data_IF_532884851119
#
_entry.id   IF_532884851119
#
_cell.length_a   1.000
_cell.length_b   1.000
_cell.length_c   1.000
_cell.angle_alpha   90.00
_cell.angle_beta   90.00
_cell.angle_gamma   90.00
#
_symmetry.space_group_name_H-M   'P 1'
#
loop_
_entity.id
_entity.type
_entity.pdbx_description
1 polymer ?
#
# COMPACT_ATOMS: atom_id res chain seq x y z
N UNK A 1 15.27 -16.80 -14.22
CA UNK A 1 16.00 -17.64 -13.02
C UNK A 1 14.84 -18.28 -12.24
N UNK A 2 14.89 -19.93 -12.45
CA UNK A 2 13.87 -20.56 -11.80
C UNK A 2 14.28 -21.01 -10.27
N UNK A 3 14.01 -20.78 -8.97
CA UNK A 3 14.57 -21.04 -8.05
C UNK A 3 14.14 -22.97 -7.86
N UNK A 4 15.14 -23.11 -7.26
CA UNK A 4 15.37 -24.26 -6.81
C UNK A 4 14.40 -25.09 -5.49
N UNK A 5 13.38 -24.11 -5.32
CA UNK A 5 12.72 -23.97 -4.06
C UNK A 5 11.41 -25.80 -4.03
N UNK A 6 11.28 -26.50 -2.93
CA UNK A 6 10.23 -27.55 -3.11
C UNK A 6 9.26 -27.41 -3.79
N UNK A 7 8.45 -28.16 -4.33
CA UNK A 7 7.53 -28.39 -5.08
C UNK A 7 6.15 -27.17 -4.42
N UNK A 8 5.85 -27.76 -2.78
CA UNK A 8 5.04 -27.00 -2.04
C UNK A 8 5.09 -26.14 -1.90
N UNK A 9 6.46 -24.88 -1.47
CA UNK A 9 6.79 -24.37 -1.07
C UNK A 9 6.84 -23.38 -2.34
N UNK A 10 7.46 -23.67 -3.51
CA UNK A 10 6.62 -23.07 -4.85
C UNK A 10 4.99 -22.19 -5.08
N UNK A 11 4.71 -23.70 -5.02
CA UNK A 11 2.90 -23.74 -5.03
C UNK A 11 2.32 -22.51 -4.12
N UNK A 12 2.90 -22.36 -2.48
CA UNK A 12 2.41 -21.40 -1.65
C UNK A 12 2.82 -20.17 -2.22
N UNK A 13 4.04 -20.09 -2.85
CA UNK A 13 4.75 -18.66 -3.27
C UNK A 13 3.56 -18.49 -4.60
N UNK A 14 2.94 -19.20 -5.27
CA UNK A 14 2.20 -18.90 -6.19
C UNK A 14 1.20 -18.28 -6.04
N UNK A 15 0.45 -19.11 -5.06
CA UNK A 15 -0.79 -18.71 -3.73
C UNK A 15 -0.53 -17.15 -3.06
N UNK A 16 0.20 -17.11 -2.58
CA UNK A 16 0.56 -16.02 -1.68
C UNK A 16 0.58 -14.35 -2.53
N UNK A 17 1.30 -14.61 -3.99
CA UNK A 17 1.47 -13.71 -5.35
C UNK A 17 0.37 -13.32 -5.58
N UNK A 18 -0.64 -14.50 -5.43
CA UNK A 18 -1.89 -13.64 -6.13
C UNK A 18 -2.87 -13.08 -5.74
N UNK A 19 -2.38 -13.16 -3.96
CA UNK A 19 -3.68 -12.85 -2.93
C UNK A 19 -3.34 -10.90 -2.43
N UNK A 20 -2.22 -10.29 -3.18
CA UNK A 20 -1.68 -8.76 -3.05
C UNK A 20 -3.36 -7.81 -3.38
N UNK A 21 -3.39 -7.30 -2.23
CA UNK A 21 -3.98 -5.63 -2.43
C UNK A 21 -3.76 -5.32 -3.53
N UNK A 22 -4.44 -4.45 -4.74
CA UNK A 22 -4.31 -3.37 -5.87
C UNK A 22 -4.35 -2.22 -4.94
N UNK A 23 -3.49 -1.55 -4.66
CA UNK A 23 -3.64 -0.07 -3.69
C UNK A 23 -3.10 0.81 -4.79
N UNK A 24 -3.66 1.89 -4.67
CA UNK A 24 -2.71 3.52 -5.28
C UNK A 24 -3.44 5.07 -4.18
N UNK A 25 -2.32 5.73 -4.56
CA UNK A 25 -2.54 6.99 -3.83
C UNK A 25 -2.18 7.90 -4.97
N UNK A 26 -2.96 9.21 -4.81
CA UNK A 26 -2.52 10.82 -5.88
C UNK A 26 -2.49 11.46 -4.59
N UNK A 27 -1.34 12.31 -5.05
CA UNK A 27 -1.18 13.26 -4.01
C UNK A 27 -0.46 14.62 -4.93
N UNK A 28 -0.99 15.56 -4.48
CA UNK A 28 -1.21 17.07 -4.54
C UNK A 28 -0.19 18.11 -3.63
N UNK A 29 0.60 19.16 -4.35
CA UNK A 29 0.94 20.20 -3.85
C UNK A 29 -0.65 21.78 -4.64
N UNK A 30 -0.88 21.94 -3.62
CA UNK A 30 -1.96 22.98 -3.42
C UNK A 30 -1.31 23.97 -3.43
N UNK A 31 -2.04 25.05 -3.78
CA UNK A 31 -1.59 26.46 -4.09
C UNK A 31 -1.95 26.90 -2.81
N UNK A 32 -2.91 26.83 -1.57
CA UNK A 32 -2.91 27.30 -0.50
C UNK A 32 -3.49 25.88 0.10
N UNK A 33 -3.62 26.02 1.45
CA UNK A 33 -4.30 25.02 2.47
C UNK A 33 -6.11 25.68 2.52
N UNK A 34 -6.73 25.66 1.48
CA UNK A 34 -8.14 26.09 1.23
C UNK A 34 -9.03 24.86 2.45
N UNK A 35 -8.75 23.89 2.46
CA UNK A 35 -9.08 23.33 4.14
C UNK A 35 -8.87 23.48 5.16
N UNK A 36 -7.85 24.06 5.52
CA UNK A 36 -7.75 25.07 6.83
C UNK A 36 -8.53 26.21 6.65
N UNK A 37 -8.12 26.86 5.90
CA UNK A 37 -8.57 28.65 5.50
C UNK A 37 -9.95 28.69 4.99
N UNK A 38 -10.92 27.53 4.35
CA UNK A 38 -12.17 28.09 4.22
C UNK A 38 -13.16 26.84 5.22
N UNK A 39 -12.42 25.89 5.33
CA UNK A 39 -13.08 24.11 5.75
C UNK A 39 -13.36 24.12 6.92
N UNK A 40 -11.86 24.81 7.57
CA UNK A 40 -11.34 24.64 9.02
C UNK A 40 -10.91 23.34 9.56
N UNK A 41 -10.31 22.37 8.09
CA UNK A 41 -9.82 20.83 8.58
C UNK A 41 -8.54 21.03 8.70
N UNK A 42 -8.47 20.81 9.86
CA UNK A 42 -6.77 20.49 10.50
C UNK A 42 -6.03 18.95 10.67
N UNK A 43 -5.91 18.62 9.40
CA UNK A 43 -5.38 16.68 9.57
C UNK A 43 -6.62 15.93 9.37
N UNK A 44 -6.57 14.44 9.37
CA UNK A 44 -7.55 13.80 9.11
C UNK A 44 -8.11 13.46 7.88
N UNK A 45 -9.13 12.78 7.70
CA UNK A 45 -9.77 12.08 6.14
C UNK A 45 -11.38 12.83 6.03
N UNK A 46 -11.53 12.79 5.39
CA UNK A 46 -12.78 12.87 4.35
C UNK A 46 -13.31 12.14 3.54
N UNK A 47 -14.03 11.37 3.45
CA UNK A 47 -14.50 9.69 2.81
C UNK A 47 -15.90 10.07 2.11
N UNK A 48 -15.52 9.31 0.67
CA UNK A 48 -16.62 9.49 -0.51
C UNK A 48 -16.71 8.58 -1.36
N UNK A 49 -17.96 8.03 -1.91
CA UNK A 49 -18.24 7.15 -2.94
C UNK A 49 -17.89 7.34 -3.85
N UNK A 50 -16.86 8.51 -4.58
CA UNK A 50 -16.47 8.49 -5.90
C UNK A 50 -15.14 7.76 -5.69
N UNK A 51 -14.50 7.21 -7.09
CA UNK A 51 -13.39 6.86 -6.96
C UNK A 51 -11.80 6.86 -6.62
N UNK A 52 -12.07 8.02 -5.91
CA UNK A 52 -11.01 8.73 -4.90
C UNK A 52 -10.90 7.83 -3.16
N UNK A 53 -12.23 7.45 -3.68
CA UNK A 53 -12.30 6.72 -1.83
C UNK A 53 -12.29 7.59 -0.73
N UNK A 54 -11.19 8.66 -0.92
CA UNK A 54 -11.19 9.50 0.23
C UNK A 54 -9.85 10.48 0.13
N UNK A 55 -10.14 12.04 0.73
CA UNK A 55 -8.81 13.22 0.80
C UNK A 55 -8.36 13.18 2.09
N UNK A 56 -6.94 12.74 1.97
CA UNK A 56 -5.87 12.98 3.42
C UNK A 56 -5.74 14.32 3.18
N UNK A 57 -5.96 15.23 4.71
CA UNK A 57 -5.32 16.40 4.68
C UNK A 57 -3.91 16.12 5.71
N UNK A 58 -3.02 16.75 5.45
CA UNK A 58 -1.77 17.04 5.79
C UNK A 58 -2.20 17.16 7.76
N UNK A 59 -1.48 16.27 8.16
CA UNK A 59 -1.04 16.37 10.00
C UNK A 59 -0.27 17.49 10.35
N UNK A 60 0.97 17.83 9.30
CA UNK A 60 1.71 18.95 9.46
C UNK A 60 1.89 20.25 8.58
N UNK A 61 2.39 21.18 9.22
CA UNK A 61 2.74 22.59 8.59
C UNK A 61 1.63 23.21 8.37
N UNK A 62 0.73 23.09 9.71
CA UNK A 62 -0.31 23.65 9.73
C UNK A 62 0.02 25.32 9.98
N UNK A 63 -1.31 26.32 8.95
CA UNK A 63 -0.98 27.67 8.96
C UNK A 63 -0.17 27.95 7.76
N UNK A 64 0.62 27.32 7.03
CA UNK A 64 1.86 27.77 6.20
C UNK A 64 0.95 27.68 4.71
N UNK A 65 1.52 28.69 3.84
CA UNK A 65 0.93 29.09 2.84
C UNK A 65 0.58 28.13 1.93
N UNK A 66 1.21 26.87 1.94
CA UNK A 66 0.78 25.68 1.28
C UNK A 66 1.03 24.35 1.72
N UNK A 67 0.58 23.15 1.28
CA UNK A 67 0.53 21.93 1.77
C UNK A 67 -0.15 20.86 0.52
N UNK A 68 1.00 19.53 1.27
CA UNK A 68 0.49 18.48 0.58
C UNK A 68 -0.49 17.26 0.47
N UNK A 69 -2.05 17.46 -0.03
CA UNK A 69 -2.90 16.43 0.35
C UNK A 69 -3.05 15.55 -0.60
N UNK A 70 -3.35 14.24 0.18
CA UNK A 70 -3.85 13.26 -0.63
C UNK A 70 -4.81 13.24 -1.12
N UNK A 71 -4.82 13.00 -2.61
CA UNK A 71 -6.37 13.51 -3.15
C UNK A 71 -7.10 12.15 -3.34
N UNK A 72 -6.49 11.07 -3.29
CA UNK A 72 -7.05 9.72 -3.48
C UNK A 72 -5.82 8.59 -2.46
N UNK A 73 -7.10 8.15 -2.07
CA UNK A 73 -6.29 6.31 -1.17
C UNK A 73 -7.32 5.54 -1.49
N UNK A 74 -6.95 4.85 -2.37
CA UNK A 74 -7.91 3.55 -3.35
C UNK A 74 -7.48 2.30 -2.77
N UNK A 75 -7.80 1.72 -2.11
CA UNK A 75 -7.63 0.04 -2.08
C UNK A 75 -8.64 -1.12 -2.44
N UNK A 76 -9.76 -0.30 -2.75
CA UNK A 76 -10.73 -0.86 -3.75
C UNK A 76 -10.62 -1.64 -5.09
N UNK A 77 -10.47 -3.10 -5.18
CA UNK A 77 -10.16 -4.03 -6.27
C UNK A 77 -11.00 -3.61 -7.83
N UNK A 78 -11.89 -3.14 -7.98
CA UNK A 78 -12.55 -2.62 -9.09
C UNK A 78 -12.43 -1.60 -9.54
N UNK A 79 -12.22 -0.34 -8.52
CA UNK A 79 -11.94 1.20 -8.72
C UNK A 79 -10.48 1.17 -9.41
N UNK A 80 -9.56 0.38 -9.02
CA UNK A 80 -7.88 0.20 -8.83
C UNK A 80 -8.03 -0.32 -10.35
N UNK A 81 -8.63 -1.92 -10.58
CA UNK A 81 -8.66 -2.26 -12.27
C UNK A 81 -8.84 -0.99 -13.44
N UNK A 82 -10.36 -0.10 -13.05
CA UNK A 82 -10.72 0.70 -13.87
C UNK A 82 -9.25 1.95 -13.98
N UNK A 83 -8.35 2.26 -12.77
CA UNK A 83 -7.72 3.24 -12.43
C UNK A 83 -6.44 3.22 -12.70
N UNK A 84 -6.22 1.95 -12.49
CA UNK A 84 -4.64 2.07 -12.51
C UNK A 84 -3.61 1.39 -14.34
N UNK A 85 -4.43 1.28 -14.81
CA UNK A 85 -4.35 0.93 -16.69
C UNK A 85 -3.94 2.79 -17.02
N UNK A 86 -4.69 3.56 -16.53
CA UNK A 86 -4.50 4.81 -16.97
C UNK A 86 -3.00 5.57 -16.99
N UNK A 87 -2.52 6.63 -17.56
CA UNK A 87 -1.36 7.00 -17.28
C UNK A 87 -1.71 7.92 -15.79
N UNK A 88 -0.06 8.52 -15.68
CA UNK A 88 -0.50 8.86 -14.31
C UNK A 88 -1.11 10.39 -14.28
N UNK A 89 -0.65 11.15 -15.19
CA UNK A 89 -1.88 12.39 -15.30
C UNK A 89 -3.22 12.30 -15.66
N UNK A 90 -3.79 11.33 -16.12
CA UNK A 90 -5.54 10.67 -16.12
C UNK A 90 -5.71 10.16 -15.39
N UNK A 91 -5.38 9.48 -13.84
CA UNK A 91 -5.26 9.31 -12.87
C UNK A 91 -5.62 10.50 -12.07
N UNK A 92 -4.44 11.66 -11.99
CA UNK A 92 -4.69 12.95 -11.66
C UNK A 92 -5.66 14.00 -11.65
N UNK A 93 -6.27 13.62 -13.25
CA UNK A 93 -7.40 14.76 -13.69
C UNK A 93 -8.68 14.15 -13.19
N UNK A 94 -8.67 12.72 -12.72
CA UNK A 94 -9.85 12.02 -11.95
C UNK A 94 -10.34 12.25 -10.63
N UNK A 95 -8.20 12.34 -10.24
CA UNK A 95 -8.96 12.87 -8.57
C UNK A 95 -9.14 14.20 -8.32
N UNK A 96 -8.85 15.20 -9.53
CA UNK A 96 -9.09 16.42 -9.58
C UNK A 96 -10.64 16.85 -9.61
N UNK A 97 -11.31 15.77 -10.73
CA UNK A 97 -12.51 15.87 -11.08
C UNK A 97 -13.75 15.79 -9.68
N UNK A 98 -13.16 14.32 -9.26
CA UNK A 98 -13.96 13.80 -8.21
C UNK A 98 -13.55 14.77 -6.90
N UNK A 99 -13.11 15.28 -6.80
CA UNK A 99 -12.22 15.84 -5.62
C UNK A 99 -13.01 17.29 -5.58
N UNK A 100 -13.00 18.00 -6.73
CA UNK A 100 -13.89 18.87 -7.26
C UNK A 100 -15.62 18.62 -6.54
N UNK A 101 -16.01 17.75 -6.08
CA UNK A 101 -17.47 17.22 -5.62
C UNK A 101 -17.28 17.74 -4.68
N UNK A 102 -16.14 17.27 -3.94
CA UNK A 102 -15.98 17.25 -2.30
C UNK A 102 -15.78 18.71 -1.53
N UNK A 103 -15.13 19.44 -2.71
CA UNK A 103 -14.42 20.75 -2.19
C UNK A 103 -14.72 21.64 -3.36
N UNK A 104 -16.04 22.33 -3.43
CA UNK A 104 -15.74 22.95 -4.83
C UNK A 104 -14.89 23.91 -4.62
N UNK A 105 -14.32 24.32 -5.94
CA UNK A 105 -13.33 24.91 -6.06
C UNK A 105 -11.51 24.52 -5.91
N UNK A 106 -11.86 23.08 -5.58
CA UNK A 106 -10.49 22.32 -5.87
C UNK A 106 -9.54 21.76 -6.79
N UNK A 107 -10.08 21.98 -8.32
CA UNK A 107 -9.39 22.03 -9.21
C UNK A 107 -8.80 23.53 -9.57
N UNK A 108 -9.04 24.42 -8.97
CA UNK A 108 -8.50 26.12 -8.90
C UNK A 108 -7.08 25.99 -8.13
N UNK A 109 -7.12 24.88 -6.90
CA UNK A 109 -6.03 24.67 -5.56
C UNK A 109 -5.16 23.99 -6.44
N UNK A 110 -5.20 22.51 -6.99
CA UNK A 110 -4.24 21.51 -7.11
C UNK A 110 -4.20 21.86 -8.82
N UNK A 111 -3.21 20.96 -9.44
CA UNK A 111 -2.86 20.74 -10.93
C UNK A 111 -2.33 19.51 -11.24
N UNK A 112 -2.59 18.76 -11.96
CA UNK A 112 -1.58 17.65 -12.60
C UNK A 112 -0.10 17.97 -12.70
N UNK A 113 -0.02 19.44 -12.89
CA UNK A 113 1.74 19.54 -12.83
C UNK A 113 2.38 19.67 -11.42
N UNK A 114 1.38 19.98 -9.91
CA UNK A 114 1.63 19.62 -9.24
C UNK A 114 1.62 18.66 -8.29
N UNK A 115 0.87 17.57 -8.81
CA UNK A 115 0.74 16.03 -8.15
C UNK A 115 1.72 15.04 -8.77
N UNK A 116 1.50 13.81 -8.41
CA UNK A 116 2.13 12.51 -8.19
C UNK A 116 1.04 11.43 -8.00
N UNK A 117 0.96 10.16 -8.64
CA UNK A 117 0.28 9.22 -8.90
C UNK A 117 0.64 8.27 -8.98
N UNK A 118 0.90 6.92 -7.85
CA UNK A 118 1.52 5.89 -7.57
C UNK A 118 0.27 4.79 -7.82
N UNK A 119 0.16 3.81 -8.55
CA UNK A 119 -0.37 2.54 -8.35
C UNK A 119 0.39 1.45 -8.20
N UNK A 120 0.36 0.74 -6.95
CA UNK A 120 1.49 -0.36 -6.10
C UNK A 120 1.39 -1.54 -7.36
N UNK A 121 0.12 -1.77 -7.53
CA UNK A 121 0.58 -2.86 -8.92
C UNK A 121 1.66 -2.71 -9.98
N UNK A 122 1.46 -1.73 -10.10
CA UNK A 122 2.71 -1.28 -11.49
C UNK A 122 4.30 -0.79 -11.21
N UNK A 123 4.15 -1.21 -9.86
CA UNK A 123 5.37 -0.28 -9.56
C UNK A 123 6.62 -1.66 -9.50
N UNK A 124 7.19 -1.55 -10.27
CA UNK A 124 8.52 -3.16 -10.11
C UNK A 124 8.99 -3.53 -8.86
N UNK A 125 9.44 -4.45 -8.42
CA UNK A 125 9.77 -5.10 -7.00
C UNK A 125 8.35 -5.41 -6.05
N UNK A 126 7.70 -4.46 -6.43
CA UNK A 126 6.29 -3.80 -5.33
C UNK A 126 5.12 -5.19 -5.98
N UNK A 127 4.34 -4.74 -7.15
CA UNK A 127 3.15 -5.93 -7.87
C UNK A 127 2.23 -5.91 -6.88
N UNK A 128 1.80 -4.69 -6.27
CA UNK A 128 1.16 -5.01 -4.87
C UNK A 128 1.15 -4.28 -3.60
N UNK A 129 0.05 -3.77 -2.99
CA UNK A 129 0.16 -3.19 -1.50
C UNK A 129 0.58 -3.79 -0.61
N UNK A 130 -0.07 -4.85 -0.32
CA UNK A 130 -0.15 -5.66 0.91
C UNK A 130 -0.52 -6.74 0.29
N UNK A 131 -0.18 -8.17 1.23
CA UNK A 131 -1.20 -9.46 0.88
C UNK A 131 -2.56 -9.32 1.91
N UNK A 132 -3.23 -9.75 1.15
CA UNK A 132 -4.80 -10.38 1.74
C UNK A 132 -4.90 -11.51 1.70
N UNK A 133 -4.40 -12.15 3.07
CA UNK A 133 -4.55 -13.84 2.82
C UNK A 133 -5.87 -14.06 2.95
N UNK A 134 -6.42 -15.05 2.62
CA UNK A 134 -7.50 -15.73 2.79
C UNK A 134 -7.73 -17.07 3.76
N UNK A 135 -8.40 -16.78 4.93
CA UNK A 135 -8.44 -18.04 6.10
C UNK A 135 -8.06 -19.12 5.34
N UNK A 136 -8.42 -19.99 4.51
CA UNK A 136 -7.98 -20.79 4.17
C UNK A 136 -6.39 -21.46 3.11
N UNK A 137 -5.77 -19.95 2.92
CA UNK A 137 -4.82 -19.75 2.49
C UNK A 137 -3.78 -19.61 4.05
N UNK A 138 -3.86 -18.94 4.81
CA UNK A 138 -3.60 -18.87 6.51
C UNK A 138 -2.69 -20.15 6.92
N UNK A 139 -3.81 -21.50 6.81
CA UNK A 139 -3.63 -22.38 7.50
C UNK A 139 -2.91 -23.32 6.37
N UNK A 140 -3.03 -23.36 5.02
CA UNK A 140 -2.00 -23.76 4.30
C UNK A 140 -0.68 -23.43 3.67
N UNK A 141 -1.11 -22.39 2.82
CA UNK A 141 0.10 -21.60 1.98
C UNK A 141 1.11 -20.80 2.92
N UNK A 142 0.77 -20.17 3.57
CA UNK A 142 0.99 -19.32 4.89
C UNK A 142 1.82 -20.07 5.67
N UNK A 143 1.29 -21.46 5.83
CA UNK A 143 1.97 -22.07 7.42
C UNK A 143 3.23 -23.47 6.35
N UNK A 144 3.33 -23.13 4.96
CA UNK A 144 4.05 -23.32 4.59
C UNK A 144 5.21 -22.47 3.75
N UNK A 145 5.15 -21.47 3.54
CA UNK A 145 5.77 -20.41 3.72
C UNK A 145 6.66 -19.71 4.71
N UNK A 146 5.94 -20.32 6.55
CA UNK A 146 6.55 -19.87 7.92
C UNK A 146 7.76 -20.58 8.01
N UNK A 147 7.64 -21.87 7.32
CA UNK A 147 8.77 -22.59 7.55
C UNK A 147 9.68 -22.17 6.55
N UNK A 148 11.08 -23.21 6.74
CA UNK A 148 11.93 -22.81 5.72
C UNK A 148 12.18 -23.97 4.78
N UNK A 149 12.87 -23.02 3.78
CA UNK A 149 12.72 -24.02 2.50
C UNK A 149 14.61 -24.33 2.27
N UNK A 150 14.43 -25.94 3.15
CA UNK A 150 16.45 -26.04 3.66
C UNK A 150 16.56 -24.83 4.40
N UNK A 151 17.72 -23.62 3.51
CA UNK A 151 18.63 -22.79 4.46
C UNK A 151 17.79 -21.62 4.05
N UNK A 152 16.32 -21.55 3.20
CA UNK A 152 15.88 -19.77 3.06
C UNK A 152 14.71 -19.61 3.73
N UNK A 153 14.90 -18.38 4.27
CA UNK A 153 13.52 -18.37 5.20
C UNK A 153 12.74 -16.98 4.34
N UNK A 154 11.64 -16.99 4.62
CA UNK A 154 11.00 -15.56 3.98
C UNK A 154 10.81 -14.60 5.24
N UNK A 155 10.73 -13.53 4.78
CA UNK A 155 10.90 -12.53 6.11
C UNK A 155 9.81 -11.10 5.39
N UNK A 156 8.66 -10.75 6.06
CA UNK A 156 8.26 -9.68 5.67
C UNK A 156 6.64 -8.95 5.68
N UNK A 157 6.18 -8.22 5.95
CA UNK A 157 4.86 -8.33 6.31
C UNK A 157 3.92 -9.37 5.61
N UNK A 158 3.79 -9.88 4.50
CA UNK A 158 3.54 -10.79 4.24
C UNK A 158 3.45 -12.23 4.94
N UNK A 159 4.58 -12.15 5.90
CA UNK A 159 4.86 -13.40 6.62
C UNK A 159 4.71 -12.93 8.28
N UNK A 160 3.55 -12.07 8.73
CA UNK A 160 3.14 -11.81 9.75
C UNK A 160 1.61 -11.72 9.62
N UNK A 161 1.04 -11.28 11.05
CA UNK A 161 -0.49 -10.96 10.88
C UNK A 161 -1.10 -9.68 11.21
N UNK A 162 0.00 -8.96 10.67
CA UNK A 162 -0.25 -7.42 11.09
C UNK A 162 0.52 -6.95 9.44
N UNK A 163 -0.66 -7.27 8.44
CA UNK A 163 0.10 -7.43 6.91
C UNK A 163 -0.33 -5.68 6.88
N UNK A 164 0.28 -5.17 5.93
CA UNK A 164 -0.15 -3.51 5.20
C UNK A 164 0.43 -3.01 6.14
N UNK A 165 1.01 -3.21 7.55
CA UNK A 165 2.05 -2.15 8.66
C UNK A 165 3.32 -3.01 8.56
N UNK A 166 4.49 -1.75 9.20
CA UNK A 166 6.07 -1.67 9.10
C UNK A 166 6.22 -2.96 10.25
N UNK A 167 5.45 -2.57 11.00
CA UNK A 167 5.21 -3.22 12.33
C UNK A 167 5.42 -5.32 11.66
N UNK A 168 4.37 -5.53 10.83
CA UNK A 168 4.27 -6.94 10.63
C UNK A 168 5.71 -7.60 10.12
N UNK A 169 6.62 -6.37 8.82
CA UNK A 169 7.62 -6.39 8.53
C UNK A 169 8.77 -6.71 9.55
N UNK A 170 8.98 -5.66 10.86
CA UNK A 170 9.96 -5.96 11.79
C UNK A 170 9.90 -7.75 12.59
N UNK A 171 8.34 -7.44 12.72
CA UNK A 171 8.87 -8.44 13.62
C UNK A 171 8.79 -9.79 13.02
N UNK A 172 8.09 -10.04 11.60
CA UNK A 172 8.17 -11.11 11.05
C UNK A 172 10.06 -11.43 10.53
N UNK A 173 10.75 -10.31 10.94
CA UNK A 173 12.25 -10.16 10.44
C UNK A 173 12.68 -10.56 11.51
N UNK A 174 12.38 -9.98 12.77
CA UNK A 174 13.08 -10.51 14.06
C UNK A 174 13.28 -12.61 14.73
N UNK A 175 11.65 -12.74 14.13
CA UNK A 175 11.55 -14.38 13.78
C UNK A 175 12.31 -15.09 13.34
N UNK A 176 12.39 -14.60 12.26
CA UNK A 176 13.45 -15.28 11.43
C UNK A 176 14.45 -15.17 11.49
N UNK A 177 15.34 -14.19 12.47
CA UNK A 177 16.96 -14.12 12.90
C UNK A 177 16.72 -14.78 14.27
N UNK A 178 15.73 -15.24 15.33
CA UNK A 178 15.68 -15.98 16.24
C UNK A 178 15.49 -17.43 15.40
N UNK A 179 15.16 -17.83 14.87
CA UNK A 179 15.02 -19.29 14.22
C UNK A 179 16.51 -19.75 13.27
N UNK A 180 17.10 -18.86 13.02
CA UNK A 180 18.12 -18.94 12.32
C UNK A 180 19.33 -18.72 13.50
N UNK A 181 19.08 -18.26 14.54
CA UNK A 181 20.32 -18.05 16.23
C UNK A 181 20.01 -19.15 16.89
N UNK A 182 18.74 -20.00 17.12
CA UNK A 182 18.31 -21.16 17.39
C UNK A 182 18.92 -22.29 16.85
N UNK A 183 18.87 -22.43 15.61
CA UNK A 183 19.28 -23.31 14.50
C UNK A 183 21.17 -23.34 14.50
N UNK A 184 21.58 -22.32 15.01
CA UNK A 184 23.07 -22.03 14.37
C UNK A 184 23.87 -22.85 15.90
N UNK A 185 22.69 -22.16 17.56
CA UNK A 185 23.39 -22.90 18.42
C UNK A 185 22.81 -24.44 18.69
N UNK A 186 21.87 -25.05 17.94
CA UNK A 186 21.86 -26.03 18.09
C UNK A 186 22.92 -27.29 16.82
N UNK A 187 23.40 -26.60 16.04
CA UNK A 187 24.32 -26.83 15.47
C UNK A 187 25.90 -27.12 16.52
N UNK A 188 26.39 -26.62 16.49
CA UNK A 188 27.59 -26.17 18.16
C UNK A 188 27.59 -26.67 19.28
N UNK A 189 26.48 -27.22 19.67
CA UNK A 189 26.13 -27.89 20.65
C UNK A 189 26.72 -29.66 20.59
#
# INVERSE_FOLDING_TARGET
MIADFSPAFKSAIATGGASYANAMKVGFQANRRFWEEDAHIYGGISWTERDITQIWYPAVGFHQSKGVIVGAYIWDNPISKRLAPLAPAERLRQAIADGETLHPGYGREVSVASGVSIAWEKIPYSRGGWIEWEESDRETAYRTLSEADDSIYLAGEHMSYLTGWQEGAILSALQVVQKISTQLQAISA
#
